data_IF_643846401111
#
_entry.id   IF_643846401111
#
_cell.length_a   1.000
_cell.length_b   1.000
_cell.length_c   1.000
_cell.angle_alpha   90.00
_cell.angle_beta   90.00
_cell.angle_gamma   90.00
#
_symmetry.space_group_name_H-M   'P 1'
#
loop_
_entity.id
_entity.type
_entity.pdbx_description
1 polymer ?
#
# COMPACT_ATOMS: atom_id res chain seq x y z
N UNK A 1 -8.67 19.40 17.90
CA UNK A 1 -7.61 18.93 16.95
C UNK A 1 -7.02 18.06 16.94
N UNK A 2 -6.93 17.43 18.06
CA UNK A 2 -6.44 16.15 18.46
C UNK A 2 -7.07 15.01 18.42
N UNK A 3 -8.06 15.30 18.65
CA UNK A 3 -9.18 13.45 18.35
C UNK A 3 -9.43 13.01 16.90
N UNK A 4 -9.18 13.94 15.89
CA UNK A 4 -9.44 13.52 14.74
C UNK A 4 -8.02 12.44 14.15
N UNK A 5 -6.71 13.61 14.72
CA UNK A 5 -5.58 12.60 14.64
C UNK A 5 -5.63 11.57 15.24
N UNK A 6 -5.77 10.96 16.32
CA UNK A 6 -5.79 9.93 17.15
C UNK A 6 -6.59 8.88 16.23
N UNK A 7 -7.83 8.94 15.69
CA UNK A 7 -8.99 8.48 15.44
C UNK A 7 -8.39 7.72 13.76
N UNK A 8 -7.48 8.70 12.49
CA UNK A 8 -7.26 8.41 12.10
C UNK A 8 -5.93 7.24 11.77
N UNK A 9 -5.03 7.18 13.09
CA UNK A 9 -4.34 6.18 13.14
C UNK A 9 -4.59 4.54 13.74
N UNK A 10 -5.93 4.92 13.94
CA UNK A 10 -6.50 4.00 14.80
C UNK A 10 -7.40 3.18 13.52
N UNK A 11 -7.90 4.08 12.82
CA UNK A 11 -9.11 3.77 11.31
C UNK A 11 -7.33 2.86 10.31
N UNK A 12 -6.41 3.77 10.27
CA UNK A 12 -5.57 2.79 9.70
C UNK A 12 -4.77 1.71 9.93
N UNK A 13 -4.45 1.67 11.46
CA UNK A 13 -3.87 0.32 11.93
C UNK A 13 -4.86 -0.80 11.73
N UNK A 14 -6.66 0.22 11.76
CA UNK A 14 -7.43 -1.62 11.57
C UNK A 14 -7.77 -1.83 10.22
N UNK A 15 -7.21 -1.28 9.44
CA UNK A 15 -6.97 -1.63 7.92
C UNK A 15 -5.83 -2.50 7.98
N UNK A 16 -5.17 -2.09 8.13
CA UNK A 16 -3.65 -2.87 7.93
C UNK A 16 -3.61 -4.36 8.86
N UNK A 17 -4.93 -4.57 9.86
CA UNK A 17 -4.53 -5.57 11.05
C UNK A 17 -6.06 -6.46 10.11
N UNK A 18 -6.62 -6.04 9.45
CA UNK A 18 -7.22 -6.51 8.48
C UNK A 18 -7.11 -7.48 7.61
N UNK A 19 -6.31 -6.55 6.48
CA UNK A 19 -5.66 -7.38 5.38
C UNK A 19 -4.56 -8.29 6.13
N UNK A 20 -3.71 -8.19 7.57
CA UNK A 20 -2.40 -9.03 7.77
C UNK A 20 -3.48 -10.33 7.99
N UNK A 21 -4.59 -10.18 8.67
CA UNK A 21 -5.54 -11.23 8.91
C UNK A 21 -6.28 -11.94 8.04
N UNK A 22 -6.13 -11.26 7.21
CA UNK A 22 -6.88 -12.18 5.57
C UNK A 22 -5.64 -12.72 4.91
N UNK A 23 -4.59 -11.98 4.36
CA UNK A 23 -3.17 -12.72 4.17
C UNK A 23 -2.99 -14.39 5.08
N UNK A 24 -3.31 -14.04 6.25
CA UNK A 24 -3.30 -15.27 7.22
C UNK A 24 -4.35 -16.01 6.92
N UNK A 25 -5.15 -15.86 6.56
CA UNK A 25 -6.44 -16.81 5.98
C UNK A 25 -6.15 -17.67 4.57
N UNK A 26 -4.93 -17.13 3.68
CA UNK A 26 -4.78 -17.70 2.43
C UNK A 26 -5.63 -16.63 1.20
N UNK A 27 -5.97 -15.27 1.90
CA UNK A 27 -6.86 -14.70 0.57
C UNK A 27 -5.74 -13.96 0.78
N UNK A 28 -5.19 -13.85 -0.56
CA UNK A 28 -4.79 -12.65 -1.29
C UNK A 28 -5.17 -11.61 -1.76
N UNK A 29 -5.53 -10.28 -1.14
CA UNK A 29 -6.27 -9.09 -1.51
C UNK A 29 -5.47 -8.58 -2.75
N UNK A 30 -6.16 -7.90 -3.42
CA UNK A 30 -5.51 -6.26 -4.39
C UNK A 30 -5.11 -5.16 -3.36
N UNK A 31 -4.28 -4.61 -3.90
CA UNK A 31 -3.82 -3.42 -3.11
C UNK A 31 -5.38 -2.53 -2.87
N UNK A 32 -5.17 -1.79 -1.09
CA UNK A 32 -6.51 -1.20 -1.17
C UNK A 32 -5.95 0.68 -0.87
N UNK A 33 -6.64 1.14 -1.49
CA UNK A 33 -6.93 2.91 -1.63
C UNK A 33 -7.00 3.01 -0.06
N UNK A 34 -5.84 3.45 0.62
CA UNK A 34 -6.06 4.31 2.10
C UNK A 34 -5.96 5.93 1.95
N UNK A 35 -5.72 6.45 1.18
CA UNK A 35 -6.60 8.12 0.71
C UNK A 35 -6.00 8.25 -0.61
N UNK A 36 -6.47 9.31 -1.17
CA UNK A 36 -7.30 9.57 -2.55
C UNK A 36 -5.87 9.01 -3.44
N UNK A 37 -4.62 9.34 -2.73
CA UNK A 37 -3.83 8.97 -3.55
C UNK A 37 -2.60 8.10 -3.34
N UNK A 38 -3.15 7.81 -1.95
CA UNK A 38 -2.19 6.52 -0.87
C UNK A 38 -2.82 4.90 -1.59
N UNK A 39 -1.88 4.17 -1.69
CA UNK A 39 -2.64 2.97 -1.82
C UNK A 39 -1.25 2.49 -0.82
N UNK A 40 -1.70 0.75 -0.34
CA UNK A 40 -1.18 0.03 0.53
C UNK A 40 -1.18 -1.63 -0.07
N UNK A 41 -0.20 -1.91 0.29
CA UNK A 41 -0.45 -3.66 -0.40
C UNK A 41 0.47 -4.47 0.25
N UNK A 42 0.13 -5.90 1.24
CA UNK A 42 0.96 -6.41 1.92
C UNK A 42 1.70 -7.61 0.59
N UNK A 43 2.99 -7.52 0.78
CA UNK A 43 3.50 -8.35 0.19
C UNK A 43 3.69 -9.83 1.22
N UNK A 44 3.77 -11.01 0.36
CA UNK A 44 3.98 -12.24 1.04
C UNK A 44 5.54 -12.55 0.48
N UNK A 45 6.08 -13.66 0.86
CA UNK A 45 7.04 -14.44 0.36
C UNK A 45 7.20 -14.59 -0.56
N UNK A 46 6.11 -15.19 -0.80
CA UNK A 46 5.93 -15.80 -2.51
C UNK A 46 5.23 -14.45 -3.72
N UNK A 47 5.54 -13.38 -3.63
CA UNK A 47 5.10 -12.48 -4.15
C UNK A 47 6.69 -11.37 -4.65
N UNK A 48 6.64 -10.78 -5.72
CA UNK A 48 7.39 -9.96 -5.79
C UNK A 48 7.66 -8.76 -4.66
N UNK A 49 8.94 -9.54 -4.12
CA UNK A 49 9.28 -7.98 -3.83
C UNK A 49 9.88 -7.32 -3.77
N UNK A 50 9.85 -5.71 -3.86
CA UNK A 50 10.47 -4.71 -4.36
C UNK A 50 12.10 -4.43 -3.49
N UNK A 51 11.79 -4.79 -1.90
CA UNK A 51 12.72 -4.42 -1.58
C UNK A 51 13.79 -5.98 -0.96
N UNK A 52 13.52 -7.09 -1.82
CA UNK A 52 14.30 -7.79 -1.77
C UNK A 52 15.95 -7.37 -2.87
N UNK A 53 15.78 -6.54 -3.75
CA UNK A 53 17.05 -5.91 -4.37
C UNK A 53 18.31 -5.19 -3.38
N UNK A 54 17.53 -4.95 -2.33
CA UNK A 54 17.76 -4.05 -1.23
C UNK A 54 18.17 -4.80 0.06
N UNK A 55 17.14 -5.45 0.85
CA UNK A 55 17.10 -5.81 1.95
C UNK A 55 17.12 -7.79 1.22
N UNK A 56 18.16 -8.31 1.91
CA UNK A 56 17.99 -9.82 2.31
C UNK A 56 17.06 -10.70 2.48
N UNK A 57 16.51 -9.90 3.49
CA UNK A 57 15.21 -10.33 4.45
C UNK A 57 13.55 -10.60 3.25
N UNK A 58 13.26 -11.72 3.31
CA UNK A 58 12.47 -11.68 2.29
C UNK A 58 11.06 -11.89 3.42
N UNK A 59 10.66 -11.14 4.05
CA UNK A 59 9.54 -11.00 5.42
C UNK A 59 8.33 -10.33 4.72
N UNK A 60 7.14 -10.52 5.89
CA UNK A 60 5.51 -10.24 5.21
C UNK A 60 5.96 -8.90 5.50
N UNK A 61 5.81 -8.02 4.50
CA UNK A 61 6.18 -6.59 4.43
C UNK A 61 4.54 -5.36 3.96
N UNK A 62 4.89 -4.72 4.49
CA UNK A 62 3.02 -3.41 3.99
C UNK A 62 3.93 -2.39 3.34
N UNK A 63 3.89 -2.41 1.50
CA UNK A 63 4.20 -1.26 1.16
C UNK A 63 2.93 -0.51 0.76
N UNK A 64 3.74 0.73 0.86
CA UNK A 64 2.65 1.87 0.85
C UNK A 64 3.28 2.82 -0.34
N UNK A 65 2.40 3.18 -1.20
CA UNK A 65 3.04 3.66 -2.39
C UNK A 65 1.95 4.84 -3.01
N UNK A 66 2.18 5.81 -3.62
CA UNK A 66 1.44 6.72 -3.79
C UNK A 66 0.99 6.69 -5.51
N UNK A 67 -0.51 6.50 -5.72
CA UNK A 67 -1.21 6.03 -6.63
C UNK A 67 -1.08 6.98 -7.66
N UNK A 68 -0.17 6.94 -8.88
CA UNK A 68 -0.12 8.04 -10.20
C UNK A 68 -1.61 7.62 -10.74
N UNK A 69 -2.30 8.72 -10.19
CA UNK A 69 -3.95 8.69 -10.90
C UNK A 69 -3.06 8.95 -12.29
N UNK A 70 -3.78 7.73 -13.61
CA UNK A 70 -3.37 7.82 -14.87
C UNK A 70 -3.37 8.86 -15.72
N UNK A 71 -4.53 9.86 -15.29
CA UNK A 71 -4.67 11.49 -15.72
C UNK A 71 -2.72 12.20 -15.93
N UNK A 72 -2.76 12.24 -14.79
CA UNK A 72 -1.27 12.85 -14.63
C UNK A 72 -0.09 12.32 -15.38
N UNK A 73 -0.12 11.05 -15.52
CA UNK A 73 0.78 10.53 -16.79
C UNK A 73 0.85 10.79 -17.90
N UNK A 74 -0.72 10.73 -18.07
CA UNK A 74 -0.86 11.58 -19.72
C UNK A 74 -0.62 12.47 -20.07
N UNK A 75 -0.66 13.65 -18.82
CA UNK A 75 -0.25 15.01 -19.15
C UNK A 75 0.72 15.34 -18.78
N UNK A 76 1.95 14.50 -18.57
CA UNK A 76 3.32 14.33 -18.39
C UNK A 76 3.77 14.18 -19.29
N UNK A 77 3.25 12.77 -20.08
CA UNK A 77 3.57 12.43 -21.42
C UNK A 77 3.34 13.39 -22.95
N UNK A 78 1.98 13.93 -22.79
CA UNK A 78 1.67 15.30 -23.43
C UNK A 78 2.73 16.70 -23.56
N UNK A 79 2.92 16.71 -22.44
CA UNK A 79 3.65 17.87 -21.83
C UNK A 79 5.14 18.00 -22.30
N UNK A 80 5.64 16.84 -22.63
CA UNK A 80 7.05 16.61 -23.25
C UNK A 80 7.55 16.14 -24.43
N UNK A 81 6.17 16.57 -25.25
CA UNK A 81 6.29 16.23 -26.39
C UNK A 81 5.68 17.64 -27.34
#
# INVERSE_FOLDING_TARGET
MWAQVSRGAEEFYARLLQEFNEEKKGICKDPFIYEADIQVQLINKGQPNPLKNILNENDLVFIVEKVVSSAWALWLYDSFF
#
